data_IF_847976430350
#
_entry.id   IF_847976430350
#
_cell.length_a   1.000
_cell.length_b   1.000
_cell.length_c   1.000
_cell.angle_alpha   90.00
_cell.angle_beta   90.00
_cell.angle_gamma   90.00
#
_symmetry.space_group_name_H-M   'P 1'
#
loop_
_entity.id
_entity.type
_entity.pdbx_description
1 polymer ?
#
# COMPACT_ATOMS: atom_id res chain seq x y z
N UNK A 1 49.91 26.95 -13.95
CA UNK A 1 49.84 27.03 -12.70
C UNK A 1 48.34 27.29 -12.80
N UNK A 2 47.41 25.60 -12.75
CA UNK A 2 46.06 26.05 -12.46
C UNK A 2 45.49 26.07 -11.11
N UNK A 3 45.19 27.09 -10.55
CA UNK A 3 44.12 26.54 -9.16
C UNK A 3 43.15 26.20 -9.51
N UNK A 4 43.15 24.65 -8.88
CA UNK A 4 41.54 23.88 -8.57
C UNK A 4 41.06 24.49 -7.52
N UNK A 5 39.81 25.20 -7.53
CA UNK A 5 39.33 25.60 -6.51
C UNK A 5 38.14 24.22 -6.26
N UNK A 6 38.78 23.70 -4.87
CA UNK A 6 37.79 22.87 -4.29
C UNK A 6 36.68 23.26 -3.92
N UNK A 7 35.29 22.81 -4.27
CA UNK A 7 33.85 22.88 -3.63
C UNK A 7 34.10 21.67 -2.55
N UNK A 8 33.64 22.64 -1.71
CA UNK A 8 33.26 22.75 0.38
C UNK A 8 32.05 22.39 -0.14
N UNK A 9 31.89 20.99 -0.10
CA UNK A 9 30.11 20.20 0.11
C UNK A 9 29.75 20.87 1.34
N UNK A 10 29.19 22.13 1.51
CA UNK A 10 28.49 21.94 2.77
C UNK A 10 27.40 20.97 3.43
N UNK A 11 27.76 19.97 4.30
CA UNK A 11 27.32 19.21 5.35
C UNK A 11 26.62 19.72 5.87
N UNK A 12 25.33 20.41 5.60
CA UNK A 12 24.00 20.23 6.45
C UNK A 12 23.56 19.37 7.21
N UNK A 13 24.47 19.53 8.69
CA UNK A 13 23.56 18.37 9.67
C UNK A 13 22.45 18.83 10.33
N UNK A 14 21.17 18.60 9.63
CA UNK A 14 19.24 18.51 9.73
C UNK A 14 19.67 17.23 10.84
N UNK A 15 19.63 17.40 11.94
CA UNK A 15 18.71 16.67 12.82
C UNK A 15 17.47 17.08 12.86
N UNK A 16 16.71 16.77 11.82
CA UNK A 16 14.93 16.92 12.13
C UNK A 16 14.72 15.80 12.92
N UNK A 17 14.01 16.60 14.05
CA UNK A 17 13.00 15.95 15.02
C UNK A 17 11.55 16.17 14.13
N UNK A 18 10.96 14.59 14.00
CA UNK A 18 9.95 14.22 13.11
C UNK A 18 9.27 15.18 14.43
N UNK A 19 8.44 16.51 13.72
CA UNK A 19 7.59 17.00 14.79
C UNK A 19 6.42 17.83 13.67
N UNK A 20 5.11 16.91 14.11
CA UNK A 20 3.83 17.53 13.49
C UNK A 20 3.12 16.78 14.51
N UNK A 21 2.60 17.84 15.46
CA UNK A 21 1.22 17.88 15.27
C UNK A 21 -0.01 18.10 14.46
N UNK A 22 -0.98 17.74 14.17
CA UNK A 22 -1.79 17.75 13.08
C UNK A 22 -2.30 19.14 12.81
N UNK A 23 -1.68 19.58 11.64
CA UNK A 23 -2.47 20.77 11.46
C UNK A 23 -2.89 20.17 10.07
N UNK A 24 -4.51 20.36 10.01
CA UNK A 24 -5.10 19.82 8.81
C UNK A 24 -4.87 20.63 7.68
N UNK A 25 -4.37 20.20 6.41
CA UNK A 25 -3.92 20.71 5.45
C UNK A 25 -5.19 20.79 4.57
N UNK A 26 -6.15 22.26 4.57
CA UNK A 26 -6.87 22.92 4.10
C UNK A 26 -6.87 22.70 2.53
N UNK A 27 -7.90 22.45 1.77
CA UNK A 27 -7.78 21.31 0.00
C UNK A 27 -7.18 23.20 -0.29
N UNK A 28 -6.10 23.50 -0.57
CA UNK A 28 -5.95 24.22 -2.51
C UNK A 28 -4.04 24.03 -2.46
N UNK A 29 -3.63 22.99 -3.16
CA UNK A 29 -2.69 23.75 -4.34
C UNK A 29 -2.70 23.14 -5.43
N UNK A 30 -2.67 23.28 -6.74
CA UNK A 30 -2.75 22.41 -7.90
C UNK A 30 -1.28 22.72 -7.96
N UNK A 31 -0.34 21.35 -7.74
CA UNK A 31 0.90 20.96 -8.15
C UNK A 31 0.75 19.59 -8.91
N UNK A 32 1.36 19.78 -10.11
CA UNK A 32 0.81 18.61 -10.93
C UNK A 32 1.50 17.20 -10.16
N UNK A 33 1.24 16.50 -9.77
CA UNK A 33 1.16 14.81 -9.49
C UNK A 33 1.80 13.90 -10.24
N UNK A 34 3.24 13.67 -10.50
CA UNK A 34 3.91 12.68 -11.75
C UNK A 34 3.19 11.47 -11.23
N UNK A 35 2.25 11.24 -10.62
CA UNK A 35 1.57 10.06 -10.61
C UNK A 35 1.09 9.17 -11.78
N UNK A 36 1.63 7.92 -12.10
CA UNK A 36 0.80 7.22 -13.71
C UNK A 36 -0.47 7.03 -13.25
N UNK A 37 -0.94 7.71 -14.08
CA UNK A 37 -2.48 8.29 -14.37
C UNK A 37 -3.26 6.94 -14.26
N UNK A 38 -3.96 6.75 -13.05
CA UNK A 38 -5.28 6.01 -12.62
C UNK A 38 -6.12 6.23 -13.61
N UNK A 39 -6.27 6.86 -14.93
CA UNK A 39 -7.09 6.94 -15.95
C UNK A 39 -6.75 5.69 -16.89
N UNK A 40 -5.56 5.20 -17.27
CA UNK A 40 -4.98 4.39 -17.87
C UNK A 40 -5.79 2.86 -17.66
N UNK A 41 -5.87 2.45 -16.14
CA UNK A 41 -6.79 1.74 -15.02
C UNK A 41 -8.52 1.42 -15.43
N UNK A 42 -8.43 2.62 -14.83
CA UNK A 42 -9.98 2.97 -15.47
C UNK A 42 -10.58 2.65 -17.01
N UNK A 43 -9.82 3.21 -17.49
CA UNK A 43 -9.96 3.04 -18.99
C UNK A 43 -10.25 1.26 -19.57
N UNK A 44 -8.87 0.49 -19.17
CA UNK A 44 -9.11 -0.81 -19.33
C UNK A 44 -10.02 -1.66 -18.03
N UNK A 45 -10.93 -0.77 -17.45
CA UNK A 45 -11.60 -1.76 -16.46
C UNK A 45 -13.27 -0.91 -17.43
N UNK A 46 -13.06 -0.04 -17.73
CA UNK A 46 -14.66 0.31 -18.96
C UNK A 46 -14.15 -0.22 -20.04
N UNK A 47 -13.28 -1.22 -20.49
CA UNK A 47 -13.23 -1.86 -21.79
C UNK A 47 -13.59 -3.47 -21.61
N UNK A 48 -13.82 -3.88 -20.30
CA UNK A 48 -13.81 -4.92 -20.37
C UNK A 48 -14.86 -5.43 -19.54
N UNK A 49 -16.34 -4.69 -19.67
CA UNK A 49 -17.71 -4.54 -19.54
C UNK A 49 -18.21 -5.22 -20.35
N UNK A 50 -18.67 -6.21 -20.95
CA UNK A 50 -19.48 -6.40 -22.10
C UNK A 50 -20.70 -5.27 -22.38
N UNK A 51 -20.76 -5.27 -22.84
CA UNK A 51 -22.03 -3.91 -23.14
C UNK A 51 -23.38 -4.66 -23.22
N UNK A 52 -23.59 -4.43 -22.01
CA UNK A 52 -25.05 -4.48 -21.40
C UNK A 52 -25.80 -3.58 -22.55
N UNK A 53 -26.16 -3.86 -23.84
CA UNK A 53 -27.35 -3.47 -24.49
C UNK A 53 -27.77 -2.18 -24.18
N UNK A 54 -27.61 -0.84 -24.71
CA UNK A 54 -28.34 -0.09 -24.81
C UNK A 54 -29.13 -0.44 -26.29
N UNK A 55 -30.05 -0.65 -26.63
CA UNK A 55 -31.40 -0.09 -26.66
C UNK A 55 -32.37 -0.78 -27.27
N UNK A 56 -33.98 0.14 -27.27
CA UNK A 56 -34.44 1.45 -27.46
C UNK A 56 -35.81 1.17 -26.65
N UNK A 57 -36.07 2.36 -25.82
CA UNK A 57 -37.84 2.55 -25.83
C UNK A 57 -37.98 3.79 -26.69
N UNK A 58 -38.59 3.17 -27.71
CA UNK A 58 -39.36 4.35 -28.69
C UNK A 58 -40.94 4.18 -28.72
N UNK A 59 -41.34 5.33 -28.40
CA UNK A 59 -42.79 5.35 -28.22
C UNK A 59 -43.84 5.41 -29.40
N UNK A 60 -44.61 4.58 -29.53
CA UNK A 60 -46.06 4.81 -29.35
C UNK A 60 -46.73 4.28 -31.55
N UNK A 61 -47.88 4.08 -31.44
CA UNK A 61 -49.16 3.46 -31.61
C UNK A 61 -49.05 2.30 -33.11
N UNK A 62 -50.08 1.32 -32.59
CA UNK A 62 -51.05 0.80 -33.73
C UNK A 62 -51.04 -0.44 -33.98
N UNK A 63 -52.28 -1.22 -33.35
CA UNK A 63 -53.16 -2.45 -33.82
C UNK A 63 -52.85 -2.89 -34.29
N UNK A 64 -53.07 -4.41 -34.16
CA UNK A 64 -53.81 -5.81 -34.57
C UNK A 64 -53.20 -6.85 -34.28
N UNK A 65 -54.32 -7.96 -33.97
CA UNK A 65 -54.09 -9.61 -33.77
C UNK A 65 -53.53 -9.96 -34.56
N UNK A 66 -52.70 -11.18 -34.53
CA UNK A 66 -52.98 -12.73 -34.69
C UNK A 66 -51.82 -13.85 -33.96
N UNK A 67 -52.37 -14.57 -33.03
CA UNK A 67 -51.64 -15.87 -33.08
C UNK A 67 -50.56 -16.07 -33.56
N UNK A 68 -49.26 -17.04 -32.99
CA UNK A 68 -48.83 -17.97 -33.31
C UNK A 68 -47.80 -18.77 -32.16
N UNK A 69 -48.35 -20.32 -31.84
CA UNK A 69 -47.46 -20.71 -30.77
C UNK A 69 -46.19 -21.27 -31.39
N UNK A 70 -45.20 -21.02 -31.27
CA UNK A 70 -43.89 -21.81 -31.12
C UNK A 70 -43.11 -22.18 -29.55
N UNK A 71 -43.43 -23.41 -29.65
CA UNK A 71 -42.19 -23.99 -28.51
C UNK A 71 -40.76 -23.26 -28.66
N UNK A 72 -40.47 -23.00 -27.49
CA UNK A 72 -38.38 -23.27 -27.75
C UNK A 72 -38.33 -23.32 -26.23
N UNK A 73 -37.16 -24.51 -26.22
CA UNK A 73 -36.99 -25.26 -25.62
C UNK A 73 -36.04 -24.35 -24.71
N UNK A 74 -36.49 -25.55 -23.23
CA UNK A 74 -35.45 -25.08 -22.19
C UNK A 74 -34.26 -25.53 -22.07
N UNK A 75 -32.78 -24.99 -22.15
CA UNK A 75 -31.93 -25.06 -21.28
C UNK A 75 -30.83 -24.05 -21.57
N UNK A 76 -30.91 -22.98 -20.93
CA UNK A 76 -29.79 -21.56 -20.57
C UNK A 76 -29.32 -22.61 -18.96
N UNK A 77 -28.04 -22.64 -19.25
CA UNK A 77 -27.11 -23.20 -18.52
C UNK A 77 -26.76 -22.02 -17.35
N UNK A 78 -27.43 -22.24 -16.24
CA UNK A 78 -27.16 -20.84 -14.79
C UNK A 78 -25.78 -21.49 -14.67
N UNK A 79 -24.74 -20.69 -15.06
CA UNK A 79 -23.23 -20.70 -15.33
C UNK A 79 -23.62 -20.53 -13.54
N UNK A 80 -22.60 -21.05 -12.68
CA UNK A 80 -22.40 -20.68 -11.17
C UNK A 80 -21.94 -19.89 -11.39
N UNK A 81 -22.40 -18.88 -10.11
CA UNK A 81 -21.52 -17.53 -10.10
C UNK A 81 -20.46 -18.08 -8.97
N UNK A 82 -19.28 -18.52 -9.67
CA UNK A 82 -18.50 -18.89 -8.54
C UNK A 82 -17.89 -17.75 -7.99
N UNK A 83 -18.17 -16.87 -6.70
CA UNK A 83 -17.62 -15.66 -5.92
C UNK A 83 -16.02 -15.61 -6.61
N UNK A 84 -15.89 -14.45 -7.17
CA UNK A 84 -14.10 -14.05 -7.76
C UNK A 84 -13.40 -14.60 -6.33
N UNK A 85 -12.59 -15.59 -7.03
CA UNK A 85 -11.42 -16.15 -6.27
C UNK A 85 -10.22 -14.89 -5.71
N UNK A 86 -10.25 -14.44 -4.74
CA UNK A 86 -9.24 -13.82 -3.93
C UNK A 86 -8.00 -13.99 -3.98
N UNK A 87 -7.44 -12.69 -4.79
CA UNK A 87 -5.84 -13.02 -5.36
C UNK A 87 -4.54 -13.70 -4.10
N UNK A 88 -3.91 -14.31 -4.53
CA UNK A 88 -2.50 -14.25 -3.75
C UNK A 88 -2.03 -13.56 -3.93
N UNK A 89 -0.88 -13.26 -2.64
CA UNK A 89 -0.07 -11.90 -3.12
C UNK A 89 2.06 -12.63 -3.46
N UNK A 90 2.18 -12.19 -4.38
CA UNK A 90 3.01 -12.99 -4.86
C UNK A 90 4.20 -12.72 -3.92
N UNK A 91 4.70 -12.93 -4.03
CA UNK A 91 6.86 -12.84 -3.32
C UNK A 91 7.92 -12.40 -4.21
N UNK A 92 8.88 -11.98 -3.62
CA UNK A 92 10.46 -11.93 -4.37
C UNK A 92 11.40 -12.28 -3.56
N UNK A 93 12.74 -12.48 -3.86
CA UNK A 93 14.04 -12.60 -3.15
C UNK A 93 14.27 -10.70 -2.65
N UNK A 94 14.51 -10.11 -2.09
CA UNK A 94 14.95 -9.17 -1.45
C UNK A 94 16.96 -8.94 -2.12
N UNK A 95 17.61 -8.17 -3.23
CA UNK A 95 18.53 -8.50 -3.27
C UNK A 95 19.72 -7.76 -2.66
N UNK A 96 20.81 -8.34 -2.36
CA UNK A 96 21.85 -7.44 -1.90
C UNK A 96 22.74 -6.94 -2.71
N UNK A 97 22.83 -5.36 -1.90
CA UNK A 97 24.15 -4.17 -2.56
C UNK A 97 24.91 -4.39 -1.44
N UNK A 98 25.84 -3.61 -2.12
CA UNK A 98 27.63 -3.72 -1.68
C UNK A 98 27.90 -2.15 -1.75
N UNK A 99 26.52 -1.27 -1.88
CA UNK A 99 26.90 0.02 -1.98
C UNK A 99 26.51 0.37 -0.30
N UNK A 100 27.41 1.89 0.01
CA UNK A 100 27.39 2.46 1.28
C UNK A 100 26.84 3.27 1.44
N UNK A 101 25.56 3.26 1.75
CA UNK A 101 24.65 4.39 2.12
C UNK A 101 25.19 5.91 3.11
N UNK A 102 25.15 6.91 3.17
CA UNK A 102 24.94 7.40 4.58
C UNK A 102 25.02 6.86 5.77
N UNK A 103 25.36 7.68 6.70
CA UNK A 103 25.59 7.03 7.87
C UNK A 103 24.05 7.14 8.62
N UNK A 104 23.51 8.18 8.48
CA UNK A 104 21.55 8.65 8.36
C UNK A 104 20.75 7.31 8.06
N UNK A 105 20.93 6.42 7.04
CA UNK A 105 20.18 6.20 6.44
C UNK A 105 20.49 4.55 7.20
N UNK A 106 22.26 4.44 7.49
CA UNK A 106 22.09 3.03 7.92
C UNK A 106 21.44 2.43 9.36
N UNK A 107 21.65 3.83 9.82
CA UNK A 107 21.13 3.68 11.25
C UNK A 107 19.67 3.46 11.65
N UNK A 108 18.57 4.24 10.47
CA UNK A 108 16.73 4.37 10.56
C UNK A 108 17.62 2.74 9.85
N UNK A 109 18.11 2.28 8.88
CA UNK A 109 17.51 0.91 8.67
C UNK A 109 17.95 -0.41 9.50
N UNK A 110 18.82 -0.04 10.16
CA UNK A 110 19.08 -0.81 11.26
C UNK A 110 17.71 -0.78 12.66
N UNK A 111 17.02 0.51 12.62
CA UNK A 111 16.45 0.50 13.55
C UNK A 111 15.09 -0.19 13.27
N UNK A 112 14.47 0.06 11.66
CA UNK A 112 13.73 -0.71 11.51
C UNK A 112 14.02 -2.37 11.26
N UNK A 113 15.03 -2.89 10.88
CA UNK A 113 15.26 -4.34 10.88
C UNK A 113 15.23 -4.62 12.32
N UNK A 114 15.58 -4.23 13.43
CA UNK A 114 15.44 -4.73 14.70
C UNK A 114 14.29 -4.28 14.81
N UNK A 115 13.09 -3.37 15.16
CA UNK A 115 11.81 -3.22 15.31
C UNK A 115 10.72 -4.23 14.91
N UNK A 116 11.20 -4.88 13.14
CA UNK A 116 10.54 -5.26 12.45
C UNK A 116 10.41 -6.98 13.04
N UNK A 117 12.37 -6.83 13.14
CA UNK A 117 12.93 -8.12 13.79
C UNK A 117 12.47 -9.65 12.88
N UNK A 118 13.22 -10.64 13.41
CA UNK A 118 13.16 -11.64 12.93
C UNK A 118 11.41 -12.36 13.44
N UNK A 119 11.24 -13.78 13.19
CA UNK A 119 10.33 -14.43 14.05
C UNK A 119 10.07 -14.23 14.88
N UNK A 120 9.20 -13.72 16.16
CA UNK A 120 9.00 -13.90 17.15
C UNK A 120 7.56 -14.44 17.33
N UNK A 121 7.14 -14.86 18.78
CA UNK A 121 5.96 -15.87 18.99
C UNK A 121 4.90 -15.14 19.26
N UNK A 122 5.27 -13.42 19.82
CA UNK A 122 4.02 -12.26 19.76
C UNK A 122 3.36 -12.71 18.59
N UNK A 123 4.35 -11.79 17.71
CA UNK A 123 3.79 -11.75 16.05
C UNK A 123 2.50 -12.70 15.54
N UNK A 124 3.36 -13.72 15.81
CA UNK A 124 2.44 -15.03 15.15
C UNK A 124 1.48 -15.22 15.86
N UNK A 125 1.38 -15.36 17.09
CA UNK A 125 -0.23 -15.41 17.92
C UNK A 125 -0.90 -14.06 17.37
N UNK A 126 -0.32 -12.95 17.25
CA UNK A 126 -1.05 -11.62 16.73
C UNK A 126 -1.37 -12.74 15.26
N UNK A 127 -0.83 -12.46 14.69
CA UNK A 127 -1.60 -12.84 13.38
C UNK A 127 -2.47 -14.33 13.11
N UNK A 128 -2.37 -14.96 13.84
CA UNK A 128 -3.29 -16.14 14.24
C UNK A 128 -4.77 -15.77 14.52
N UNK A 129 -4.43 -14.58 15.85
CA UNK A 129 -5.55 -13.90 16.42
C UNK A 129 -6.75 -13.14 15.27
N UNK A 130 -5.90 -12.10 14.35
CA UNK A 130 -6.73 -11.53 13.67
C UNK A 130 -7.35 -12.52 12.10
N UNK A 131 -6.54 -13.82 11.60
CA UNK A 131 -6.87 -14.14 10.50
C UNK A 131 -7.39 -15.44 10.78
N UNK A 132 -7.22 -16.30 11.59
CA UNK A 132 -7.43 -17.76 12.08
C UNK A 132 -6.25 -18.46 11.37
N UNK A 133 -5.45 -18.31 11.17
CA UNK A 133 -4.40 -19.09 9.83
C UNK A 133 -3.26 -18.89 10.65
N UNK A 134 -2.30 -19.78 9.94
CA UNK A 134 -0.85 -20.32 10.38
C UNK A 134 0.03 -20.24 8.88
N UNK A 135 -0.82 -20.35 7.81
CA UNK A 135 -0.55 -20.35 6.47
C UNK A 135 -1.34 -20.45 5.21
N UNK A 136 -0.84 -20.27 3.88
CA UNK A 136 -1.69 -19.86 3.15
C UNK A 136 -2.51 -18.32 2.77
N UNK A 137 -1.84 -17.32 3.81
CA UNK A 137 -2.48 -15.65 3.20
C UNK A 137 -2.13 -15.25 2.42
N UNK A 138 -3.41 -14.27 1.95
CA UNK A 138 -3.92 -13.98 0.55
C UNK A 138 -4.09 -11.95 0.82
N UNK A 139 -4.20 -11.47 -0.08
CA UNK A 139 -4.80 -10.46 0.33
C UNK A 139 -5.90 -9.68 1.13
N UNK A 140 -6.91 -10.56 1.50
CA UNK A 140 -8.00 -10.83 2.15
C UNK A 140 -7.51 -10.29 3.69
N UNK A 141 -6.28 -11.57 4.03
CA UNK A 141 -5.55 -11.79 4.96
C UNK A 141 -4.85 -10.20 5.10
N UNK A 142 -4.19 -9.64 4.48
CA UNK A 142 -3.56 -8.75 4.56
C UNK A 142 -4.63 -7.56 4.45
N UNK A 143 -5.55 -7.28 4.21
CA UNK A 143 -6.67 -6.18 4.32
C UNK A 143 -7.22 -6.70 6.25
N UNK A 144 -7.31 -7.61 6.54
CA UNK A 144 -7.93 -7.99 7.76
C UNK A 144 -6.89 -7.47 8.89
N UNK A 145 -5.60 -7.42 8.42
CA UNK A 145 -4.43 -6.97 9.69
C UNK A 145 -4.79 -5.58 9.72
N UNK A 146 -4.62 -4.76 8.45
CA UNK A 146 -4.82 -3.96 8.28
C UNK A 146 -5.71 -3.21 9.00
N UNK A 147 -6.86 -3.41 9.00
CA UNK A 147 -8.30 -3.23 9.60
C UNK A 147 -8.25 -3.31 11.04
N UNK A 148 -7.54 -4.60 11.50
CA UNK A 148 -7.26 -4.54 12.57
C UNK A 148 -6.20 -3.77 13.30
N UNK A 149 -5.36 -3.20 13.31
CA UNK A 149 -4.20 -2.37 13.78
C UNK A 149 -5.13 -0.88 13.43
N UNK A 150 -5.23 -0.95 12.60
CA UNK A 150 -6.34 0.57 12.18
C UNK A 150 -7.14 0.95 13.34
N UNK A 151 -8.02 0.11 14.16
CA UNK A 151 -8.96 0.08 14.27
C UNK A 151 -8.39 -0.11 15.79
N UNK A 152 -7.10 -0.39 16.62
CA UNK A 152 -6.70 -0.40 17.99
C UNK A 152 -5.73 0.63 17.95
N UNK A 153 -4.91 1.22 16.81
CA UNK A 153 -4.23 1.84 16.67
C UNK A 153 -3.95 3.64 17.55
N UNK A 154 -3.38 3.72 18.71
CA UNK A 154 -3.59 5.38 18.94
C UNK A 154 -2.63 6.00 18.98
N UNK A 155 -2.34 6.60 17.69
CA UNK A 155 -1.57 7.45 17.40
C UNK A 155 -0.89 8.97 18.53
N UNK A 156 0.38 8.56 19.16
CA UNK A 156 1.62 9.25 20.49
C UNK A 156 2.25 10.06 19.46
N UNK A 157 2.21 11.12 20.08
CA UNK A 157 3.48 11.92 19.33
C UNK A 157 4.51 12.17 20.82
N UNK A 158 5.47 11.60 20.09
CA UNK A 158 6.67 11.98 21.32
C UNK A 158 7.73 13.16 21.26
N UNK A 159 7.57 14.24 21.90
CA UNK A 159 7.98 15.24 22.12
C UNK A 159 9.88 15.44 22.32
N UNK A 160 10.18 14.15 22.93
CA UNK A 160 11.31 14.19 23.54
C UNK A 160 12.19 13.64 22.80
N UNK A 161 12.39 13.34 21.16
CA UNK A 161 12.89 12.59 20.44
C UNK A 161 12.21 11.25 19.90
N UNK A 162 12.78 11.10 18.64
CA UNK A 162 12.61 9.35 17.97
C UNK A 162 12.88 8.09 18.92
N UNK A 163 11.94 7.44 19.07
CA UNK A 163 12.49 6.17 19.42
C UNK A 163 11.29 4.98 18.58
N UNK A 164 12.51 4.02 18.28
CA UNK A 164 11.74 2.83 17.22
C UNK A 164 11.51 1.93 18.76
N UNK A 165 10.10 1.18 18.57
CA UNK A 165 9.95 0.44 19.31
C UNK A 165 9.66 -0.89 18.85
N UNK A 166 10.11 -1.83 19.52
CA UNK A 166 9.97 -3.32 19.11
C UNK A 166 8.26 -3.71 18.31
N UNK A 167 8.10 -3.98 16.95
CA UNK A 167 6.68 -4.68 16.59
C UNK A 167 6.08 -5.43 17.76
N UNK A 168 6.91 -6.15 18.74
CA UNK A 168 5.90 -6.90 19.35
C UNK A 168 5.85 -6.34 21.20
N UNK A 169 6.40 -4.92 21.32
CA UNK A 169 6.27 -3.76 22.16
C UNK A 169 5.50 -3.55 22.06
N UNK A 170 5.32 -2.99 21.14
CA UNK A 170 4.05 -2.21 20.50
C UNK A 170 2.75 -2.40 20.61
N UNK A 171 2.49 -4.06 19.67
CA UNK A 171 1.49 -4.93 20.13
C UNK A 171 0.75 -5.17 21.60
N UNK A 172 2.17 -5.83 22.58
CA UNK A 172 1.83 -5.64 23.69
C UNK A 172 1.27 -4.36 24.43
N UNK A 173 1.83 -3.09 24.46
CA UNK A 173 1.28 -2.10 25.06
C UNK A 173 -0.09 -1.33 24.52
N UNK A 174 -0.95 -2.26 23.48
CA UNK A 174 -1.59 -2.18 22.76
C UNK A 174 -1.80 -1.03 21.72
N UNK A 175 -1.04 -1.04 20.81
CA UNK A 175 -0.88 -0.43 19.44
C UNK A 175 -0.74 1.40 19.70
N UNK A 176 -0.09 1.63 20.24
CA UNK A 176 0.76 3.40 20.58
C UNK A 176 1.41 3.59 20.39
N UNK A 177 2.05 4.47 19.23
CA UNK A 177 3.07 4.87 18.52
C UNK A 177 2.27 5.82 17.47
N UNK A 178 3.92 6.18 16.86
CA UNK A 178 4.50 7.44 15.79
C UNK A 178 3.98 6.56 14.62
N UNK A 179 4.69 7.13 13.49
CA UNK A 179 4.34 6.67 12.16
C UNK A 179 5.43 5.78 11.66
N UNK A 180 6.47 5.91 12.54
CA UNK A 180 7.31 4.83 12.21
C UNK A 180 7.52 3.64 12.82
N UNK A 181 6.85 3.68 14.34
CA UNK A 181 6.36 2.48 15.05
C UNK A 181 5.14 1.84 14.19
N UNK A 182 4.39 2.37 13.92
CA UNK A 182 2.72 1.60 12.91
C UNK A 182 3.64 0.91 11.58
N UNK A 183 4.50 1.74 11.35
CA UNK A 183 5.14 1.07 9.53
C UNK A 183 6.30 -0.05 10.16
N UNK A 184 6.60 0.07 11.13
CA UNK A 184 7.39 -1.10 11.97
C UNK A 184 5.99 -2.46 12.18
N UNK A 185 4.93 -1.94 12.97
CA UNK A 185 3.70 -2.96 13.37
C UNK A 185 3.85 -3.65 12.36
N UNK A 186 3.07 -2.99 11.23
CA UNK A 186 2.74 -3.29 10.20
C UNK A 186 3.27 -4.15 9.31
N UNK A 187 4.37 -3.93 8.97
CA UNK A 187 5.93 -4.63 8.46
C UNK A 187 5.89 -6.02 8.78
N UNK A 188 5.96 -5.80 10.08
CA UNK A 188 6.26 -7.05 11.55
C UNK A 188 5.32 -8.38 10.97
N UNK A 189 3.89 -8.10 11.27
CA UNK A 189 2.73 -8.96 11.17
C UNK A 189 2.59 -9.29 9.39
N UNK A 190 2.58 -8.47 8.20
CA UNK A 190 2.71 -8.83 7.40
C UNK A 190 4.42 -9.55 6.44
N UNK A 191 4.83 -9.24 6.99
CA UNK A 191 6.50 -10.37 6.93
C UNK A 191 6.50 -11.60 7.38
N UNK A 192 5.85 -11.31 8.96
CA UNK A 192 5.04 -13.02 9.73
C UNK A 192 4.51 -13.68 8.52
N UNK A 193 3.49 -13.61 7.91
CA UNK A 193 2.64 -13.92 6.71
C UNK A 193 2.94 -14.51 5.93
N UNK A 194 4.59 -14.25 5.62
CA UNK A 194 5.38 -14.54 4.13
C UNK A 194 5.36 -13.25 3.53
N UNK A 195 4.85 -12.11 3.02
CA UNK A 195 4.60 -11.39 2.43
C UNK A 195 6.03 -10.12 2.18
N UNK A 196 6.23 -9.90 1.22
CA UNK A 196 7.36 -8.80 1.14
C UNK A 196 6.70 -7.36 1.39
N UNK A 197 7.62 -6.71 2.65
CA UNK A 197 7.37 -5.38 2.69
C UNK A 197 8.39 -4.27 3.00
N UNK A 198 8.30 -3.34 2.45
CA UNK A 198 9.31 -2.16 2.91
C UNK A 198 8.90 -1.14 4.07
N UNK A 199 9.45 -0.17 4.32
CA UNK A 199 8.86 1.01 4.84
C UNK A 199 9.15 2.53 4.12
N UNK A 200 8.94 3.31 3.80
CA UNK A 200 8.77 4.58 2.91
C UNK A 200 9.17 5.33 3.74
N UNK A 201 10.42 6.60 4.13
CA UNK A 201 10.30 7.86 4.82
C UNK A 201 10.63 8.64 3.82
N UNK A 202 9.06 9.61 3.70
CA UNK A 202 9.37 11.18 3.52
C UNK A 202 9.87 12.04 3.93
N UNK A 203 10.50 12.80 3.65
CA UNK A 203 10.45 14.20 3.99
C UNK A 203 10.13 15.15 3.03
N UNK A 204 9.46 16.91 3.72
CA UNK A 204 9.50 18.01 3.00
C UNK A 204 10.15 19.27 3.58
N UNK A 205 9.91 20.15 3.34
CA UNK A 205 10.01 21.39 3.96
C UNK A 205 9.83 21.45 5.60
N UNK A 206 8.57 21.24 5.31
CA UNK A 206 7.94 20.82 6.67
C UNK A 206 7.69 19.64 7.72
N UNK A 207 7.71 18.68 7.01
CA UNK A 207 7.12 16.91 7.68
C UNK A 207 8.15 16.48 7.45
N UNK A 208 8.40 15.16 8.05
CA UNK A 208 8.30 13.90 7.99
C UNK A 208 7.35 12.54 8.20
N UNK A 209 7.37 12.02 7.20
CA UNK A 209 6.74 10.74 7.10
C UNK A 209 7.31 9.28 7.32
N UNK A 210 6.90 8.04 7.97
CA UNK A 210 7.06 6.80 7.28
C UNK A 210 5.89 5.77 7.54
N UNK A 211 5.80 4.82 6.67
CA UNK A 211 4.79 4.34 5.92
C UNK A 211 5.26 3.40 5.75
N UNK A 212 4.28 2.22 5.71
CA UNK A 212 4.76 0.67 5.27
C UNK A 212 4.11 0.03 3.82
N UNK A 213 4.97 -0.16 3.19
CA UNK A 213 4.11 -0.52 1.49
C UNK A 213 4.12 -2.67 1.37
N UNK A 214 3.21 -2.66 0.71
CA UNK A 214 3.45 -4.15 0.89
C UNK A 214 3.51 -4.70 -1.00
N UNK A 215 4.59 -5.22 -1.00
CA UNK A 215 4.82 -5.53 -2.37
C UNK A 215 3.41 -6.92 -3.22
N UNK A 216 2.54 -6.34 -4.24
CA UNK A 216 1.70 -6.49 -5.03
C UNK A 216 2.04 -7.64 -6.38
N UNK A 217 3.09 -7.42 -6.16
CA UNK A 217 3.75 -7.91 -7.67
C UNK A 217 4.77 -7.66 -8.74
N UNK A 218 4.89 -8.40 -9.99
CA UNK A 218 5.90 -7.96 -10.88
C UNK A 218 4.83 -7.23 -12.71
N UNK A 219 4.04 -8.27 -12.31
CA UNK A 219 2.84 -7.95 -13.80
C UNK A 219 1.75 -7.23 -13.57
N UNK A 220 1.51 -6.08 -14.65
CA UNK A 220 -0.01 -5.60 -14.11
C UNK A 220 -1.02 -6.04 -14.12
N UNK A 221 -0.85 -7.50 -14.48
CA UNK A 221 -2.18 -8.25 -14.24
C UNK A 221 -2.44 -8.88 -12.80
N UNK A 222 -1.53 -8.86 -12.16
CA UNK A 222 -1.64 -9.35 -11.29
C UNK A 222 -1.63 -8.53 -10.01
N UNK A 223 -1.06 -7.24 -10.19
CA UNK A 223 -1.53 -5.80 -9.43
C UNK A 223 -2.58 -5.54 -9.33
N UNK A 224 -3.38 -5.71 -11.00
CA UNK A 224 -4.62 -5.48 -11.26
C UNK A 224 -5.63 -6.17 -10.47
N UNK A 225 -5.41 -7.50 -10.19
CA UNK A 225 -6.68 -8.15 -9.49
C UNK A 225 -6.32 -7.74 -8.26
N UNK A 226 -5.25 -7.84 -7.70
CA UNK A 226 -5.23 -7.60 -6.08
C UNK A 226 -6.00 -6.19 -6.29
N UNK A 227 -5.85 -4.95 -7.09
CA UNK A 227 -5.97 -3.38 -6.42
C UNK A 227 -7.38 -3.74 -6.56
N UNK A 228 -8.06 -4.58 -7.52
CA UNK A 228 -9.97 -4.57 -7.75
C UNK A 228 -9.90 -5.13 -6.56
N UNK A 229 -9.62 -6.37 -6.19
CA UNK A 229 -10.12 -6.87 -4.45
C UNK A 229 -10.04 -5.83 -3.55
N UNK A 230 -8.82 -5.04 -3.61
CA UNK A 230 -8.92 -3.74 -2.64
C UNK A 230 -10.24 -3.14 -2.55
N UNK A 231 -10.41 -2.64 -3.47
CA UNK A 231 -10.98 -1.55 -4.08
C UNK A 231 -12.49 -2.21 -4.07
N UNK A 232 -13.10 -3.17 -4.14
CA UNK A 232 -14.45 -3.98 -4.05
C UNK A 232 -13.95 -3.73 -2.55
N UNK A 233 -13.43 -4.06 -1.46
CA UNK A 233 -13.45 -4.64 -0.14
C UNK A 233 -14.15 -3.31 0.35
N UNK A 234 -13.01 -2.20 -0.06
CA UNK A 234 -13.15 -1.00 0.37
C UNK A 234 -13.92 0.43 -0.17
N UNK A 235 -15.40 -0.07 -0.75
CA UNK A 235 -16.09 0.25 -1.86
C UNK A 235 -16.29 1.75 -1.95
N UNK A 236 -15.72 2.25 -0.38
CA UNK A 236 -16.05 4.02 -0.02
C UNK A 236 -14.99 4.33 -0.56
N UNK A 237 -13.75 3.25 -1.02
CA UNK A 237 -12.41 4.34 -1.50
C UNK A 237 -12.78 4.86 -3.24
N UNK A 238 -12.12 6.46 -3.19
CA UNK A 238 -12.32 7.26 -4.42
C UNK A 238 -11.07 6.62 -5.21
N UNK A 239 -10.01 6.31 -4.73
CA UNK A 239 -9.23 5.05 -5.44
C UNK A 239 -8.30 4.44 -4.52
N UNK A 240 -7.57 3.48 -5.28
CA UNK A 240 -6.33 2.94 -4.93
C UNK A 240 -5.21 3.23 -5.34
N UNK A 241 -3.91 3.76 -4.61
CA UNK A 241 -2.64 4.18 -5.23
C UNK A 241 -1.97 3.34 -4.74
N UNK A 242 -0.79 2.95 -5.87
CA UNK A 242 0.12 2.29 -5.47
C UNK A 242 1.48 3.13 -6.10
N UNK A 243 3.01 2.59 -6.10
CA UNK A 243 3.79 3.12 -6.59
C UNK A 243 4.49 2.22 -7.21
N UNK A 244 5.46 2.37 -7.99
CA UNK A 244 6.18 1.59 -9.23
C UNK A 244 7.61 1.68 -8.56
N UNK A 245 8.83 0.37 -8.67
CA UNK A 245 9.70 0.43 -8.57
C UNK A 245 10.45 -0.32 -9.82
N UNK A 246 11.25 0.41 -10.43
CA UNK A 246 12.10 -0.01 -11.69
C UNK A 246 13.32 -0.74 -11.16
N UNK A 247 13.13 -1.91 -12.07
CA UNK A 247 14.53 -2.67 -11.43
C UNK A 247 15.64 -2.56 -12.76
N UNK A 248 16.71 -3.32 -12.74
CA UNK A 248 17.64 -2.85 -13.37
C UNK A 248 17.85 -3.58 -15.04
N UNK A 249 16.37 -4.46 -14.81
CA UNK A 249 16.32 -5.06 -16.11
C UNK A 249 15.01 -4.70 -16.52
N UNK A 250 14.62 -3.32 -16.62
CA UNK A 250 13.45 -2.96 -17.11
C UNK A 250 12.27 -3.35 -16.70
N UNK A 251 12.06 -4.33 -15.41
CA UNK A 251 11.13 -5.08 -14.55
C UNK A 251 10.18 -3.60 -13.42
N UNK A 252 9.10 -3.94 -13.49
CA UNK A 252 8.33 -2.91 -12.79
C UNK A 252 8.13 -3.91 -11.57
N UNK A 253 8.09 -3.39 -10.31
CA UNK A 253 7.46 -4.06 -9.16
C UNK A 253 6.48 -2.50 -8.53
N UNK A 254 5.35 -3.07 -8.01
CA UNK A 254 4.29 -2.47 -7.75
C UNK A 254 4.00 -2.75 -6.53
N UNK A 255 3.66 -1.70 -5.32
CA UNK A 255 3.61 -1.78 -4.18
C UNK A 255 2.24 -0.98 -3.90
N UNK A 256 1.96 -1.64 -2.72
CA UNK A 256 0.44 -0.52 -2.17
C UNK A 256 0.55 -0.36 -0.52
N UNK A 257 0.02 0.63 -0.83
CA UNK A 257 0.09 1.30 0.56
C UNK A 257 0.11 1.12 1.68
N UNK A 258 0.15 1.29 2.47
CA UNK A 258 -0.31 0.27 3.99
C UNK A 258 -0.59 1.56 5.01
N UNK A 259 -0.36 2.72 4.83
CA UNK A 259 -0.02 3.65 6.02
C UNK A 259 -1.63 3.65 6.58
N UNK A 260 -1.20 3.92 7.82
CA UNK A 260 -2.84 4.36 8.35
C UNK A 260 -3.02 6.09 8.57
N UNK A 261 -2.57 7.24 8.13
CA UNK A 261 -2.71 8.47 8.53
C UNK A 261 -3.71 8.71 7.40
N UNK A 262 -4.92 8.68 8.53
CA UNK A 262 -6.04 9.15 7.58
C UNK A 262 -5.79 11.02 7.54
N UNK A 263 -4.67 11.52 7.81
CA UNK A 263 -4.39 13.00 6.79
C UNK A 263 -5.03 13.48 5.74
N UNK A 264 -5.20 12.32 4.98
CA UNK A 264 -5.41 12.71 3.47
C UNK A 264 -7.09 12.02 3.84
N UNK A 265 -7.80 11.43 4.88
CA UNK A 265 -8.85 10.87 4.01
C UNK A 265 -9.31 9.12 4.25
N UNK A 266 -8.19 8.66 4.26
CA UNK A 266 -8.00 7.56 3.86
C UNK A 266 -7.99 6.64 4.80
N UNK A 267 -8.83 5.73 5.11
CA UNK A 267 -8.73 4.82 5.92
C UNK A 267 -8.37 2.89 5.48
N UNK A 268 -8.52 3.20 4.43
CA UNK A 268 -7.52 1.85 3.39
C UNK A 268 -6.32 1.75 3.06
N UNK A 269 -6.31 0.06 1.91
CA UNK A 269 -4.44 0.21 1.64
C UNK A 269 -4.81 0.91 0.90
N UNK A 270 -4.27 1.52 0.09
CA UNK A 270 -3.87 2.33 -1.42
C UNK A 270 -3.88 3.45 -1.34
N UNK A 271 -3.91 4.15 0.44
CA UNK A 271 -4.29 5.38 0.53
C UNK A 271 -3.06 6.52 -0.54
N UNK A 272 -3.62 7.38 -0.56
CA UNK A 272 -2.74 8.75 -1.67
C UNK A 272 -1.40 8.65 -0.82
N UNK A 273 -0.22 8.88 -1.45
CA UNK A 273 1.05 9.25 -1.13
C UNK A 273 1.45 10.73 -0.68
N UNK A 274 2.16 10.27 0.42
CA UNK A 274 2.93 11.45 0.94
C UNK A 274 3.87 12.01 -0.02
N UNK A 275 4.00 13.32 -0.64
CA UNK A 275 4.83 14.18 -1.56
C UNK A 275 5.84 14.61 -0.56
N UNK A 276 6.64 14.31 -1.28
CA UNK A 276 8.67 14.77 -0.46
C UNK A 276 9.49 14.03 -1.04
N UNK A 277 10.78 14.35 -0.65
CA UNK A 277 12.11 13.09 -0.73
C UNK A 277 11.87 12.21 -0.18
N UNK A 278 12.69 10.75 -0.90
CA UNK A 278 11.78 9.43 -0.75
C UNK A 278 12.99 8.58 0.22
N UNK A 279 13.11 8.21 0.79
CA UNK A 279 13.78 7.07 0.92
C UNK A 279 13.52 5.28 1.62
N UNK A 280 13.68 4.54 1.02
CA UNK A 280 12.92 3.15 1.18
C UNK A 280 14.23 2.59 1.87
N UNK A 281 12.82 2.05 2.99
CA UNK A 281 13.75 0.87 4.04
C UNK A 281 13.19 -0.53 3.65
N UNK A 282 14.10 -1.59 3.21
CA UNK A 282 13.67 -2.89 3.04
C UNK A 282 13.99 -4.13 4.35
N UNK A 283 13.51 -4.81 5.22
CA UNK A 283 13.69 -5.54 6.30
C UNK A 283 14.58 -6.22 6.07
N UNK A 284 15.42 -6.70 5.23
CA UNK A 284 16.65 -7.14 5.00
C UNK A 284 17.62 -6.59 4.68
N UNK A 285 17.29 -5.26 4.88
CA UNK A 285 18.58 -4.26 5.00
C UNK A 285 19.19 -3.31 3.44
N UNK A 286 18.13 -3.62 2.54
CA UNK A 286 18.15 -2.78 0.79
C UNK A 286 18.03 -1.47 1.41
N UNK A 287 18.50 -0.21 0.81
CA UNK A 287 17.95 1.07 0.82
C UNK A 287 18.15 0.93 -0.58
N UNK A 288 17.15 2.23 -0.52
CA UNK A 288 17.00 2.81 -1.79
C UNK A 288 16.42 4.33 -1.90
N UNK A 289 17.09 5.09 -2.83
CA UNK A 289 17.52 6.71 -2.55
C UNK A 289 16.26 7.28 -4.07
#
# INVERSE_FOLDING_TARGET
MIRTNFFKLLSLLLIFAFASGCIYPTAADNIPVSGLNSEDLAKDLQNLTPNRTDNPLSDETGLGDQNKTEKNESSVYLDDSTSPEIPEVPTYHEEKTNVVYPREYRLLSINFQRGIGSENEKITSEVFNITGKTSGYNIKDACDVFDYVNKHWEYRYEKNGEFFFDASQTINEGYKGDCDDYSIVMSALLKNMGFNTRVVTVTNESYGHAYPELYIGDSKETASEILRYVQSRYYYAENIWYSGRELKDEKLQYWLNFDWSGSNGYRHPGGIYFKGAEVIYYPNGLIEV
#
